data_IF_503871301354
#
_entry.id   IF_503871301354
#
_cell.length_a   1.000
_cell.length_b   1.000
_cell.length_c   1.000
_cell.angle_alpha   90.00
_cell.angle_beta   90.00
_cell.angle_gamma   90.00
#
_symmetry.space_group_name_H-M   'P 1'
#
loop_
_entity.id
_entity.type
_entity.pdbx_description
1 polymer ?
#
# COMPACT_ATOMS: atom_id res chain seq x y z
N UNK A 1 -3.06 -27.89 -16.67
CA UNK A 1 -3.13 -27.69 -15.30
C UNK A 1 -2.88 -26.59 -14.69
N UNK A 2 -4.24 -25.58 -14.09
CA UNK A 2 -4.00 -23.81 -13.94
C UNK A 2 -3.28 -23.53 -12.55
N UNK A 3 -1.72 -22.89 -12.68
CA UNK A 3 -1.07 -22.63 -11.51
C UNK A 3 -2.32 -21.51 -10.93
N UNK A 4 -2.53 -22.17 -9.41
CA UNK A 4 -3.35 -21.21 -8.67
C UNK A 4 -2.74 -19.84 -8.08
N UNK A 5 -1.82 -20.11 -8.35
CA UNK A 5 -0.20 -18.36 -8.16
C UNK A 5 -0.79 -17.73 -8.96
N UNK A 6 -0.37 -18.66 -10.65
CA UNK A 6 -1.02 -17.76 -11.27
C UNK A 6 -2.13 -16.45 -11.61
N UNK A 7 -3.45 -16.91 -11.41
CA UNK A 7 -4.32 -16.53 -11.01
C UNK A 7 -4.66 -15.61 -9.61
N UNK A 8 -4.36 -16.13 -8.49
CA UNK A 8 -4.76 -14.68 -7.37
C UNK A 8 -3.43 -13.54 -8.33
N UNK A 9 -2.34 -13.90 -9.01
CA UNK A 9 -1.35 -12.86 -9.27
C UNK A 9 -2.42 -11.92 -10.19
N UNK A 10 -2.82 -12.37 -11.09
CA UNK A 10 -3.89 -11.93 -12.23
C UNK A 10 -4.53 -11.05 -11.44
N UNK A 11 -5.60 -12.00 -11.04
CA UNK A 11 -6.77 -10.98 -10.36
C UNK A 11 -6.14 -9.88 -9.22
N UNK A 12 -5.26 -10.37 -8.42
CA UNK A 12 -4.86 -9.01 -7.71
C UNK A 12 -4.27 -7.90 -8.21
N UNK A 13 -3.49 -8.14 -9.57
CA UNK A 13 -3.21 -6.91 -10.72
C UNK A 13 -4.67 -6.31 -10.98
N UNK A 14 -5.15 -6.94 -11.48
CA UNK A 14 -6.55 -6.61 -12.31
C UNK A 14 -7.27 -5.08 -10.95
N UNK A 15 -7.40 -5.81 -9.28
CA UNK A 15 -8.50 -5.56 -8.39
C UNK A 15 -7.50 -4.10 -8.50
N UNK A 16 -5.94 -4.12 -8.22
CA UNK A 16 -5.42 -3.26 -7.68
C UNK A 16 -5.10 -1.79 -9.08
N UNK A 17 -5.57 -1.97 -10.24
CA UNK A 17 -5.65 -1.33 -11.18
C UNK A 17 -7.03 -0.71 -11.14
N UNK A 18 -8.21 -1.19 -11.13
CA UNK A 18 -9.19 -0.59 -10.94
C UNK A 18 -9.55 0.19 -9.64
N UNK A 19 -8.99 -0.02 -8.44
CA UNK A 19 -8.83 0.76 -7.15
C UNK A 19 -7.88 1.42 -7.43
N UNK A 20 -7.15 1.94 -8.33
CA UNK A 20 -6.30 3.21 -8.63
C UNK A 20 -7.40 4.20 -9.58
N UNK A 21 -7.52 3.17 -10.78
CA UNK A 21 -8.90 4.36 -11.87
C UNK A 21 -10.04 5.15 -10.96
N UNK A 22 -10.51 4.11 -10.07
CA UNK A 22 -11.46 4.59 -8.75
C UNK A 22 -10.31 5.86 -8.21
N UNK A 23 -10.07 5.57 -7.19
CA UNK A 23 -9.02 6.36 -6.80
C UNK A 23 -9.00 7.82 -7.50
N UNK A 24 -8.54 7.78 -8.59
CA UNK A 24 -7.85 9.01 -9.48
C UNK A 24 -9.56 9.61 -9.83
N UNK A 25 -10.81 8.69 -10.30
CA UNK A 25 -11.74 9.49 -10.80
C UNK A 25 -12.55 9.78 -9.41
N UNK A 26 -12.15 9.68 -8.09
CA UNK A 26 -12.57 10.64 -7.07
C UNK A 26 -11.56 11.44 -6.85
N UNK A 27 -10.49 11.47 -6.85
CA UNK A 27 -9.60 12.80 -7.07
C UNK A 27 -9.81 13.36 -8.17
N UNK A 28 -9.78 13.37 -9.10
CA UNK A 28 -10.10 14.18 -10.25
C UNK A 28 -11.24 15.02 -10.64
N UNK A 29 -12.63 14.20 -10.06
CA UNK A 29 -14.18 14.35 -9.71
C UNK A 29 -14.05 14.39 -11.51
N UNK A 30 -13.55 13.72 -12.64
CA UNK A 30 -13.80 13.59 -14.04
C UNK A 30 -14.21 12.04 -14.00
N UNK A 31 -15.14 12.07 -15.01
CA UNK A 31 -15.23 10.48 -15.52
C UNK A 31 -14.47 10.11 -16.39
N UNK A 32 -14.60 8.63 -16.63
CA UNK A 32 -14.14 8.65 -17.95
C UNK A 32 -14.59 7.57 -18.99
N UNK A 33 -13.96 7.59 -20.05
CA UNK A 33 -14.91 6.94 -21.05
C UNK A 33 -15.87 5.84 -20.81
N UNK A 34 -16.91 6.17 -21.87
CA UNK A 34 -17.87 5.39 -21.02
C UNK A 34 -17.43 3.60 -20.56
N UNK A 35 -16.76 3.05 -21.51
CA UNK A 35 -16.48 1.71 -21.71
C UNK A 35 -15.89 1.31 -20.17
N UNK A 36 -14.46 2.43 -19.86
CA UNK A 36 -13.95 2.79 -18.48
C UNK A 36 -14.82 2.92 -17.49
N UNK A 37 -15.70 3.46 -17.29
CA UNK A 37 -17.22 4.12 -16.46
C UNK A 37 -17.61 3.05 -16.50
N UNK A 38 -18.16 2.23 -16.73
CA UNK A 38 -18.93 1.17 -16.82
C UNK A 38 -18.15 -0.16 -15.57
N UNK A 39 -16.72 -0.34 -16.28
CA UNK A 39 -16.04 -1.00 -15.60
C UNK A 39 -15.90 -0.25 -13.79
N UNK A 40 -15.69 0.47 -14.32
CA UNK A 40 -15.06 1.22 -12.55
C UNK A 40 -16.04 1.02 -11.79
N UNK A 41 -17.70 1.00 -12.21
CA UNK A 41 -18.34 1.35 -11.39
C UNK A 41 -18.86 -0.30 -11.63
N UNK A 42 -18.68 -1.19 -11.91
CA UNK A 42 -18.84 -2.41 -11.79
C UNK A 42 -17.97 -3.16 -10.75
N UNK A 43 -16.97 -2.32 -10.95
CA UNK A 43 -15.76 -2.36 -9.47
C UNK A 43 -16.41 -2.04 -8.14
N UNK A 44 -16.88 -1.09 -8.52
CA UNK A 44 -17.28 -0.32 -7.18
C UNK A 44 -18.50 -0.94 -6.74
N UNK A 45 -19.60 -1.46 -7.25
CA UNK A 45 -20.90 -1.89 -7.10
C UNK A 45 -20.23 -3.47 -6.31
N UNK A 46 -19.12 -4.54 -6.64
CA UNK A 46 -18.76 -5.29 -5.88
C UNK A 46 -17.72 -5.39 -4.97
N UNK A 47 -17.27 -3.86 -4.80
CA UNK A 47 -16.48 -3.58 -3.81
C UNK A 47 -17.50 -3.02 -2.64
N UNK A 48 -18.58 -2.26 -3.13
CA UNK A 48 -19.78 -2.24 -1.65
C UNK A 48 -20.54 -3.08 -1.72
N UNK A 49 -20.40 -4.30 -2.38
CA UNK A 49 -21.09 -5.64 -1.91
C UNK A 49 -20.50 -6.37 -1.05
N UNK A 50 -18.79 -6.25 -0.82
CA UNK A 50 -18.16 -6.78 -0.02
C UNK A 50 -17.93 -6.11 0.90
N UNK A 51 -17.84 -4.79 1.10
CA UNK A 51 -17.38 -3.74 2.40
C UNK A 51 -19.00 -3.20 2.74
N UNK A 52 -20.24 -3.49 2.13
CA UNK A 52 -21.33 -2.70 2.39
C UNK A 52 -22.07 -3.67 3.91
N UNK A 53 -21.44 -4.20 5.04
CA UNK A 53 -21.75 -4.90 6.28
C UNK A 53 -20.71 -4.68 7.20
N UNK A 54 -19.30 -4.23 6.47
CA UNK A 54 -18.19 -3.79 7.09
C UNK A 54 -18.55 -2.63 7.89
N UNK A 55 -18.88 -1.74 6.82
CA UNK A 55 -19.59 -0.06 7.17
C UNK A 55 -20.33 -0.13 8.49
N UNK A 56 -21.59 -0.61 8.49
CA UNK A 56 -22.50 -0.67 9.73
C UNK A 56 -21.66 -1.10 10.46
N UNK A 57 -20.67 -2.49 10.87
CA UNK A 57 -20.48 -3.08 11.60
C UNK A 57 -19.45 -1.94 12.75
N UNK A 58 -18.78 -1.51 11.77
CA UNK A 58 -17.41 -0.52 12.46
C UNK A 58 -18.39 0.66 12.89
N UNK A 59 -19.27 1.24 12.02
CA UNK A 59 -20.11 2.25 12.82
C UNK A 59 -20.85 1.76 14.30
N UNK A 60 -21.18 0.76 14.10
CA UNK A 60 -22.13 0.12 15.47
C UNK A 60 -20.82 -0.33 16.57
N UNK A 61 -19.85 -0.72 16.11
CA UNK A 61 -18.51 -0.24 17.26
C UNK A 61 -18.20 0.70 17.51
N UNK A 62 -18.41 1.77 16.73
CA UNK A 62 -17.40 2.66 17.34
C UNK A 62 -18.47 3.80 17.86
N UNK A 63 -19.59 3.78 18.00
CA UNK A 63 -20.88 4.10 19.01
C UNK A 63 -21.08 3.29 20.33
N UNK A 64 -20.90 1.85 20.11
CA UNK A 64 -21.13 1.11 21.57
C UNK A 64 -19.63 1.79 22.07
N UNK A 65 -18.68 1.40 22.09
CA UNK A 65 -17.39 1.56 22.69
C UNK A 65 -16.83 3.06 22.91
N UNK A 66 -16.95 4.13 21.33
CA UNK A 66 -15.81 5.30 21.87
C UNK A 66 -17.05 6.62 21.48
N UNK A 67 -18.19 5.88 21.04
CA UNK A 67 -19.48 7.35 21.47
C UNK A 67 -19.28 8.35 20.30
N UNK A 68 -18.88 7.80 19.25
CA UNK A 68 -18.74 8.86 18.43
C UNK A 68 -19.11 8.17 16.92
N UNK A 69 -20.12 8.88 15.88
CA UNK A 69 -20.56 8.36 14.67
C UNK A 69 -19.53 8.41 14.23
N UNK A 70 -19.00 7.35 13.16
CA UNK A 70 -18.18 6.46 12.32
C UNK A 70 -18.99 7.06 11.27
N UNK A 71 -18.56 8.03 10.44
CA UNK A 71 -18.72 8.71 8.94
C UNK A 71 -17.69 8.17 7.95
N UNK A 72 -17.55 7.13 7.37
CA UNK A 72 -16.14 6.83 5.91
C UNK A 72 -16.49 7.90 5.05
N UNK A 73 -15.43 8.28 4.31
CA UNK A 73 -15.82 9.24 2.89
C UNK A 73 -15.15 7.54 1.84
N UNK A 74 -16.06 7.49 0.58
CA UNK A 74 -16.24 6.41 0.10
C UNK A 74 -14.83 6.12 -0.52
N UNK A 75 -13.87 6.20 -0.19
CA UNK A 75 -11.80 6.58 -0.80
C UNK A 75 -11.70 5.55 0.33
N UNK A 76 -12.28 4.91 1.45
CA UNK A 76 -11.54 4.18 2.68
C UNK A 76 -11.65 2.82 2.11
N UNK A 77 -12.48 2.34 1.41
CA UNK A 77 -12.54 0.96 0.97
C UNK A 77 -11.44 1.05 -0.01
N UNK A 78 -11.25 1.43 -1.00
CA UNK A 78 -10.58 1.70 -2.14
C UNK A 78 -8.66 1.51 -1.34
N UNK A 79 -8.93 2.39 -0.19
CA UNK A 79 -7.20 2.15 0.00
C UNK A 79 -7.43 1.30 1.27
N UNK A 80 -8.41 0.45 1.33
CA UNK A 80 -8.18 -0.45 2.32
C UNK A 80 -7.78 -1.99 1.32
N UNK A 81 -8.38 -2.12 0.00
CA UNK A 81 -8.22 -3.16 -0.69
C UNK A 81 -6.34 -2.81 -1.03
N UNK A 82 -5.56 -1.36 -1.39
CA UNK A 82 -4.67 -1.45 -1.99
C UNK A 82 -3.70 -1.80 -0.75
N UNK A 83 -3.92 -1.64 0.65
CA UNK A 83 -3.08 -1.63 1.42
C UNK A 83 -3.18 -3.07 1.87
N UNK A 84 -4.25 -3.76 1.66
CA UNK A 84 -4.38 -5.55 1.88
C UNK A 84 -3.32 -6.22 1.04
N UNK A 85 -3.45 -5.39 -0.28
CA UNK A 85 -2.65 -6.07 -1.53
C UNK A 85 -1.15 -6.17 -1.45
N UNK A 86 -0.81 -4.87 -0.89
CA UNK A 86 0.64 -4.18 -0.23
C UNK A 86 1.17 -5.54 0.52
N UNK A 87 0.41 -5.61 2.06
CA UNK A 87 0.42 -6.31 2.82
C UNK A 87 0.21 -7.58 2.48
N UNK A 88 -0.26 -8.19 1.81
CA UNK A 88 -0.23 -9.52 1.39
C UNK A 88 0.76 -9.74 0.46
N UNK A 89 1.30 -9.32 -0.38
CA UNK A 89 2.65 -9.20 -1.17
C UNK A 89 3.70 -9.01 -0.11
N UNK A 90 3.99 -8.24 1.04
CA UNK A 90 4.64 -8.04 2.04
C UNK A 90 4.97 -9.88 2.86
N UNK A 91 4.12 -10.47 2.97
CA UNK A 91 3.63 -11.41 4.23
C UNK A 91 4.23 -12.49 3.29
N UNK A 92 3.72 -12.56 1.88
CA UNK A 92 3.92 -13.47 1.10
C UNK A 92 5.96 -13.68 0.67
N UNK A 93 6.13 -12.40 0.58
CA UNK A 93 7.89 -11.86 0.24
C UNK A 93 8.34 -12.60 1.83
N UNK A 94 8.10 -12.81 2.80
CA UNK A 94 8.36 -13.12 4.20
C UNK A 94 8.53 -14.15 3.94
N UNK A 95 7.60 -15.13 3.86
CA UNK A 95 6.92 -16.67 4.05
C UNK A 95 8.26 -16.81 2.87
N UNK A 96 8.46 -16.23 1.63
CA UNK A 96 9.24 -17.01 0.32
C UNK A 96 10.92 -16.99 1.51
N UNK A 97 11.22 -15.68 1.53
CA UNK A 97 12.38 -15.65 2.00
C UNK A 97 13.22 -16.52 3.38
N UNK A 98 11.98 -16.19 4.74
CA UNK A 98 12.15 -16.83 5.85
C UNK A 98 11.70 -17.98 6.26
N UNK A 99 11.25 -19.37 5.84
CA UNK A 99 10.42 -20.18 5.77
C UNK A 99 10.64 -20.93 7.39
N UNK A 100 11.89 -20.52 8.10
CA UNK A 100 11.91 -21.14 9.47
C UNK A 100 11.83 -19.83 10.09
N UNK A 101 10.97 -19.05 10.00
CA UNK A 101 10.09 -17.93 11.02
C UNK A 101 8.57 -18.12 11.35
N UNK A 102 7.90 -18.86 11.44
CA UNK A 102 6.20 -18.97 11.33
C UNK A 102 6.03 -18.15 12.26
N UNK A 103 6.34 -18.31 13.52
CA UNK A 103 5.87 -17.36 14.47
C UNK A 103 5.37 -15.76 13.83
N UNK A 104 7.41 -15.33 13.52
CA UNK A 104 6.77 -13.97 13.07
C UNK A 104 6.05 -13.08 11.43
N UNK A 105 5.31 -14.48 10.64
CA UNK A 105 4.62 -14.55 9.80
C UNK A 105 3.04 -14.85 10.33
N UNK A 106 3.02 -15.81 11.25
CA UNK A 106 1.46 -15.93 12.32
C UNK A 106 0.97 -14.54 12.55
N UNK A 107 1.92 -13.95 13.01
CA UNK A 107 1.80 -12.77 14.24
C UNK A 107 1.63 -11.08 12.56
N UNK A 108 2.30 -11.62 11.64
CA UNK A 108 2.15 -10.22 10.49
C UNK A 108 1.00 -10.59 9.67
N UNK A 109 0.50 -11.57 9.30
CA UNK A 109 -0.64 -12.06 8.96
C UNK A 109 -1.88 -11.62 9.94
N UNK A 110 -1.70 -11.26 11.46
CA UNK A 110 -3.08 -11.05 11.69
C UNK A 110 -2.92 -9.22 11.96
N UNK A 111 -1.43 -8.79 12.04
CA UNK A 111 -0.96 -7.50 12.54
C UNK A 111 -1.52 -6.84 11.06
N UNK A 112 -0.85 -7.45 10.04
CA UNK A 112 -1.16 -6.15 8.69
C UNK A 112 -2.81 -6.17 8.36
N UNK A 113 -3.62 -6.94 8.46
CA UNK A 113 -4.77 -6.91 8.16
C UNK A 113 -5.45 -5.76 9.47
N UNK A 114 -5.03 -5.56 10.51
CA UNK A 114 -5.70 -4.90 11.64
C UNK A 114 -4.59 -3.43 11.23
N UNK A 115 -3.80 -3.26 10.96
CA UNK A 115 -3.17 -2.34 10.72
C UNK A 115 -3.78 -1.78 9.16
N UNK A 116 -4.27 -2.13 8.53
CA UNK A 116 -4.55 -2.01 7.68
C UNK A 116 -5.95 -1.52 7.37
N UNK A 117 -6.67 -1.97 8.19
CA UNK A 117 -8.45 -1.88 8.29
C UNK A 117 -8.03 -0.03 9.43
N UNK A 118 -7.57 -0.38 9.91
CA UNK A 118 -7.06 0.62 10.57
C UNK A 118 -6.96 2.12 10.20
N UNK A 119 -5.72 2.07 9.32
CA UNK A 119 -5.52 2.89 8.60
C UNK A 119 -6.44 3.31 7.31
N UNK A 120 -6.61 2.77 7.17
CA UNK A 120 -8.26 3.10 5.83
C UNK A 120 -9.25 3.37 6.71
N UNK A 121 -9.71 3.44 8.09
CA UNK A 121 -10.99 3.74 8.52
C UNK A 121 -10.21 5.19 8.69
N UNK A 122 -8.89 5.50 9.53
CA UNK A 122 -8.61 6.80 9.57
C UNK A 122 -8.66 7.72 8.51
N UNK A 123 -7.94 7.21 7.35
CA UNK A 123 -7.59 7.67 6.10
C UNK A 123 -9.46 8.28 5.47
N UNK A 124 -10.06 7.50 6.00
CA UNK A 124 -11.76 7.45 5.42
C UNK A 124 -12.65 8.32 6.14
N UNK A 125 -12.09 8.38 7.35
CA UNK A 125 -12.36 9.46 8.23
C UNK A 125 -12.60 11.18 7.73
N UNK A 126 -11.67 11.08 7.27
CA UNK A 126 -10.84 12.41 6.64
C UNK A 126 -11.54 13.21 5.33
N UNK A 127 -12.45 14.04 4.80
CA UNK A 127 -13.10 14.79 4.27
C UNK A 127 -12.13 15.07 3.31
N UNK A 128 -12.08 14.62 1.38
CA UNK A 128 -11.02 14.72 0.42
C UNK A 128 -11.81 16.29 -0.48
N UNK A 129 -12.86 16.58 0.20
CA UNK A 129 -13.42 17.88 -0.53
C UNK A 129 -12.75 19.11 0.25
N UNK A 130 -11.71 19.18 1.06
CA UNK A 130 -11.31 20.75 2.23
C UNK A 130 -10.67 21.10 0.98
N UNK A 131 -10.69 22.37 0.66
CA UNK A 131 -9.56 23.09 -0.30
C UNK A 131 -8.32 23.28 0.85
N UNK A 132 -7.83 22.73 1.93
CA UNK A 132 -6.91 22.85 2.51
C UNK A 132 -5.88 21.81 2.45
N UNK A 133 -5.18 21.62 2.70
CA UNK A 133 -4.12 20.44 3.08
C UNK A 133 -4.40 19.98 4.40
N UNK A 134 -5.13 18.75 4.07
CA UNK A 134 -5.63 18.30 5.16
C UNK A 134 -4.53 16.90 5.94
N UNK A 135 -3.57 17.63 6.91
CA UNK A 135 -2.30 17.11 7.46
C UNK A 135 -2.63 15.77 8.05
N UNK A 136 -3.65 15.56 8.28
CA UNK A 136 -3.99 14.12 8.81
C UNK A 136 -4.58 12.84 7.71
N UNK A 137 -4.81 13.55 6.59
CA UNK A 137 -4.68 12.87 5.63
C UNK A 137 -3.52 12.72 5.68
N UNK A 138 -2.46 13.54 4.66
CA UNK A 138 -1.09 13.34 4.93
C UNK A 138 -0.73 12.23 5.75
N UNK A 139 -0.05 12.73 6.91
CA UNK A 139 0.25 11.65 8.18
C UNK A 139 -0.83 10.21 7.99
N UNK A 140 -2.16 10.32 8.02
CA UNK A 140 -2.34 8.64 8.54
C UNK A 140 -1.77 7.59 7.46
N UNK A 141 -1.77 7.72 6.60
CA UNK A 141 -1.09 7.04 5.48
C UNK A 141 0.25 6.46 6.00
N UNK A 142 1.27 7.00 5.96
CA UNK A 142 2.98 7.00 6.31
C UNK A 142 2.93 6.25 7.86
N UNK A 143 1.48 6.63 8.72
CA UNK A 143 1.63 6.10 10.30
C UNK A 143 1.16 4.71 10.27
N UNK A 144 0.40 4.39 9.40
CA UNK A 144 -0.02 2.79 9.23
C UNK A 144 1.45 2.11 8.75
N UNK A 145 2.28 2.72 7.82
CA UNK A 145 2.91 1.93 7.19
C UNK A 145 4.33 1.73 8.30
N UNK A 146 4.53 3.00 8.75
CA UNK A 146 5.18 2.83 10.35
C UNK A 146 5.25 2.09 10.97
N UNK A 147 3.75 2.41 11.81
CA UNK A 147 3.16 1.23 13.31
C UNK A 147 3.63 -0.11 12.55
N UNK A 148 3.08 -0.32 11.50
CA UNK A 148 3.91 -1.72 10.80
C UNK A 148 5.32 -2.61 10.87
N UNK A 149 6.00 -0.92 10.14
CA UNK A 149 7.13 -1.31 9.78
C UNK A 149 8.19 -1.80 11.42
N UNK A 150 7.42 -0.56 12.05
CA UNK A 150 7.98 -0.26 13.73
C UNK A 150 7.78 -2.24 14.42
N UNK A 151 5.98 -2.66 14.26
CA UNK A 151 5.83 -4.02 14.86
C UNK A 151 6.28 -5.17 14.34
N UNK A 152 6.61 -5.12 12.76
CA UNK A 152 7.89 -5.98 12.50
C UNK A 152 9.05 -6.50 12.56
N UNK A 153 9.45 -5.02 13.06
CA UNK A 153 10.94 -4.48 13.68
C UNK A 153 10.95 -5.07 15.37
N UNK A 154 10.03 -4.96 15.80
CA UNK A 154 9.97 -5.20 17.06
C UNK A 154 9.82 -6.63 17.17
N UNK A 155 9.06 -7.38 16.74
CA UNK A 155 9.14 -8.90 16.56
C UNK A 155 9.77 -9.71 16.10
N UNK A 156 10.81 -9.10 14.93
CA UNK A 156 11.88 -9.63 14.26
C UNK A 156 12.81 -9.75 15.33
N UNK A 157 13.07 -8.54 15.77
CA UNK A 157 13.97 -8.00 17.13
C UNK A 157 13.95 -9.36 18.76
N UNK A 158 12.88 -8.66 18.75
CA UNK A 158 12.38 -10.48 19.54
C UNK A 158 12.79 -11.45 19.63
N UNK A 159 12.29 -12.39 18.41
CA UNK A 159 12.32 -13.38 18.66
C UNK A 159 13.72 -13.97 17.43
N UNK A 160 14.47 -13.51 16.61
CA UNK A 160 14.90 -13.72 16.27
C UNK A 160 16.66 -12.71 16.56
N UNK A 161 16.76 -12.50 17.03
CA UNK A 161 18.23 -11.39 17.01
C UNK A 161 19.02 -12.24 18.17
N UNK A 162 20.18 -12.57 17.31
CA UNK A 162 21.41 -13.02 17.59
C UNK A 162 21.49 -12.95 18.92
N UNK A 163 22.31 -14.24 19.74
CA UNK A 163 21.94 -13.93 21.40
C UNK A 163 23.22 -13.02 21.74
N UNK A 164 24.34 -12.95 20.96
CA UNK A 164 25.66 -11.75 20.98
C UNK A 164 25.19 -10.68 21.23
N UNK A 165 23.81 -10.02 20.80
CA UNK A 165 23.15 -9.11 20.40
C UNK A 165 22.53 -8.46 21.50
N UNK A 166 22.70 -6.84 21.84
CA UNK A 166 21.47 -6.54 23.18
C UNK A 166 20.22 -5.83 21.88
N UNK A 167 18.83 -6.23 22.61
CA UNK A 167 17.75 -6.34 22.61
C UNK A 167 17.78 -4.57 21.63
N UNK A 168 17.91 -3.35 21.87
CA UNK A 168 17.92 -2.12 21.92
C UNK A 168 18.62 -1.64 21.05
N UNK A 169 20.18 -2.44 20.96
CA UNK A 169 20.63 -1.80 19.56
C UNK A 169 20.35 -2.53 18.47
N UNK A 170 19.99 -3.64 17.90
CA UNK A 170 19.74 -4.37 17.43
C UNK A 170 17.91 -3.35 16.71
N UNK A 171 17.40 -3.28 17.46
CA UNK A 171 15.62 -2.85 17.44
C UNK A 171 15.85 -1.33 16.67
N UNK A 172 17.31 -0.80 17.34
CA UNK A 172 17.32 0.95 16.82
C UNK A 172 18.04 1.00 15.62
N UNK A 173 18.77 -0.14 14.96
CA UNK A 173 19.67 -0.38 13.92
C UNK A 173 18.68 -1.34 13.19
N UNK A 174 18.15 -2.22 12.76
CA UNK A 174 17.11 -2.35 12.12
C UNK A 174 15.65 -1.10 12.04
N UNK A 175 15.21 -0.57 12.98
CA UNK A 175 13.92 0.12 13.15
C UNK A 175 14.95 1.46 11.94
N UNK A 176 16.23 1.87 12.42
CA UNK A 176 16.99 3.00 11.77
C UNK A 176 16.84 2.64 10.03
N UNK A 177 16.94 1.36 9.65
CA UNK A 177 17.37 0.58 8.32
C UNK A 177 16.11 0.85 7.50
N UNK A 178 15.09 0.28 8.21
CA UNK A 178 13.61 0.15 7.52
C UNK A 178 12.86 1.71 7.84
N UNK A 179 12.72 2.35 8.90
CA UNK A 179 11.98 3.43 8.76
C UNK A 179 12.25 4.90 8.31
N UNK A 180 14.03 5.11 8.63
CA UNK A 180 14.41 5.91 7.45
C UNK A 180 14.42 6.67 6.14
N UNK A 181 14.41 5.08 5.09
CA UNK A 181 13.98 5.23 3.48
C UNK A 181 12.38 5.57 3.76
N UNK A 182 11.69 4.75 4.72
CA UNK A 182 10.14 4.96 4.31
C UNK A 182 9.72 6.61 4.28
N UNK A 183 10.46 7.15 6.04
CA UNK A 183 10.03 8.59 6.68
C UNK A 183 11.06 9.35 4.80
N UNK A 184 12.14 9.27 4.75
CA UNK A 184 12.09 9.72 3.50
C UNK A 184 11.60 9.72 2.22
N UNK A 185 10.83 8.62 2.02
CA UNK A 185 10.56 8.61 0.80
C UNK A 185 8.73 9.61 0.86
N UNK A 186 8.30 9.04 1.89
CA UNK A 186 7.00 9.66 2.41
C UNK A 186 7.41 11.33 2.15
N UNK A 187 8.32 12.31 2.91
CA UNK A 187 8.65 13.55 2.77
C UNK A 187 8.22 13.75 1.60
N UNK A 188 9.12 13.18 0.67
CA UNK A 188 9.00 13.69 -0.63
C UNK A 188 8.10 13.53 -1.13
N UNK A 189 6.93 12.39 -1.69
CA UNK A 189 5.44 12.50 -1.74
C UNK A 189 4.70 13.60 -1.78
N UNK A 190 4.92 14.18 -0.22
CA UNK A 190 4.46 15.32 0.27
C UNK A 190 4.55 16.34 -0.14
N UNK A 191 6.23 16.30 -0.36
CA UNK A 191 6.37 17.69 -1.08
C UNK A 191 5.81 17.85 -2.52
N UNK A 192 5.80 16.68 -3.37
CA UNK A 192 5.76 16.26 -4.66
C UNK A 192 4.11 17.10 -4.74
N UNK A 193 3.11 15.97 -3.48
CA UNK A 193 1.85 17.02 -3.66
C UNK A 193 1.52 18.18 -3.23
N UNK A 194 2.38 18.64 -2.74
CA UNK A 194 2.48 19.91 -2.11
C UNK A 194 2.50 21.08 -3.78
N UNK A 195 3.72 20.45 -4.35
CA UNK A 195 4.10 21.34 -5.47
C UNK A 195 3.10 21.29 -6.50
N UNK A 196 2.87 19.95 -6.97
CA UNK A 196 1.50 19.70 -7.69
C UNK A 196 0.14 20.65 -7.65
N UNK A 197 0.10 20.38 -6.06
CA UNK A 197 -1.22 21.15 -5.46
C UNK A 197 -1.04 22.96 -5.59
N UNK A 198 -0.18 23.14 -5.50
CA UNK A 198 0.27 24.44 -5.93
C UNK A 198 0.65 25.61 -7.05
N UNK A 199 0.80 24.63 -8.32
CA UNK A 199 1.05 24.60 -9.40
C UNK A 199 -0.23 24.55 -10.30
N UNK A 200 -1.09 23.68 -10.14
CA UNK A 200 -2.42 22.99 -10.03
C UNK A 200 -3.97 24.21 -9.79
N UNK A 201 -3.74 25.07 -9.46
CA UNK A 201 -4.97 25.78 -8.66
C UNK A 201 -6.06 25.26 -7.87
N UNK A 202 -6.19 24.27 -8.18
CA UNK A 202 -7.05 22.34 -7.86
C UNK A 202 -6.49 21.97 -6.49
N UNK A 203 -7.31 22.05 -5.49
CA UNK A 203 -7.03 21.86 -4.47
C UNK A 203 -7.26 19.96 -4.55
N UNK A 204 -5.79 19.91 -5.12
CA UNK A 204 -5.49 18.41 -5.58
C UNK A 204 -4.88 18.13 -3.75
N UNK A 205 -6.01 17.57 -3.59
CA UNK A 205 -5.81 16.26 -1.70
C UNK A 205 -4.61 15.89 -1.81
N UNK A 206 -4.39 15.91 -0.64
CA UNK A 206 -3.55 14.79 0.14
C UNK A 206 -3.10 13.28 -0.22
N UNK A 207 -4.27 13.26 -1.15
CA UNK A 207 -4.63 11.73 -1.73
C UNK A 207 -3.46 11.63 -2.93
N UNK A 208 -3.14 12.37 -3.94
CA UNK A 208 -2.10 12.43 -4.67
C UNK A 208 -0.44 12.41 -4.24
N UNK A 209 -0.40 12.35 -2.55
CA UNK A 209 0.88 11.45 -2.10
C UNK A 209 0.92 10.30 -1.88
N UNK A 210 -0.39 9.39 -1.76
CA UNK A 210 -0.24 8.21 -2.03
C UNK A 210 0.27 7.07 -3.51
N UNK A 211 -0.12 7.38 -4.50
CA UNK A 211 0.25 7.16 -5.06
C UNK A 211 1.65 7.39 -5.53
N UNK A 212 2.05 8.75 -5.24
CA UNK A 212 3.57 9.25 -4.91
C UNK A 212 4.56 8.29 -4.24
N UNK A 213 4.20 8.36 -3.02
CA UNK A 213 4.60 7.52 -2.87
C UNK A 213 4.70 5.83 -2.38
N UNK A 214 4.01 5.26 -3.15
CA UNK A 214 3.77 3.67 -4.67
C UNK A 214 4.96 3.59 -5.10
N UNK A 215 4.88 4.70 -5.80
CA UNK A 215 5.75 4.53 -6.93
C UNK A 215 7.69 4.69 -6.45
N UNK A 216 7.57 5.99 -5.46
CA UNK A 216 8.53 6.25 -4.76
C UNK A 216 9.38 4.81 -3.69
N UNK A 217 8.32 4.36 -3.24
CA UNK A 217 8.47 2.96 -2.50
C UNK A 217 8.93 1.87 -3.74
N UNK A 218 8.09 1.59 -4.58
CA UNK A 218 8.63 0.81 -5.60
C UNK A 218 10.09 0.86 -6.15
N UNK A 219 10.35 2.17 -6.59
CA UNK A 219 11.94 2.03 -6.58
C UNK A 219 12.66 2.00 -5.53
N UNK A 220 12.64 2.33 -4.82
CA UNK A 220 13.14 1.53 -3.78
C UNK A 220 13.47 0.50 -3.19
N UNK A 221 12.38 -0.49 -3.54
CA UNK A 221 12.05 -2.05 -3.50
C UNK A 221 12.82 -2.62 -4.88
N UNK A 222 12.60 -1.91 -6.10
CA UNK A 222 13.88 -2.22 -7.07
C UNK A 222 14.92 -2.08 -6.96
N UNK A 223 15.81 -1.02 -5.86
CA UNK A 223 17.00 -1.29 -5.81
C UNK A 223 17.23 -2.33 -4.65
N UNK A 224 16.52 -2.25 -3.61
CA UNK A 224 16.75 -3.19 -2.97
C UNK A 224 16.90 -4.64 -2.94
N UNK A 225 16.22 -5.03 -4.27
CA UNK A 225 16.23 -6.02 -5.35
C UNK A 225 17.59 -6.41 -5.72
N UNK A 226 17.85 -5.36 -6.61
CA UNK A 226 19.05 -4.78 -7.28
C UNK A 226 20.15 -5.48 -6.62
N UNK A 227 20.14 -4.51 -4.71
CA UNK A 227 21.29 -4.76 -4.43
C UNK A 227 21.86 -6.40 -3.61
N UNK A 228 20.40 -7.23 -3.52
CA UNK A 228 20.37 -8.46 -2.47
C UNK A 228 20.72 -9.60 -4.07
N UNK A 229 20.30 -9.15 -5.41
CA UNK A 229 20.96 -10.08 -6.13
C UNK A 229 22.39 -9.87 -6.80
N UNK A 230 22.84 -8.64 -6.11
CA UNK A 230 24.25 -8.30 -6.70
C UNK A 230 25.07 -9.35 -5.25
N UNK A 231 24.63 -9.34 -4.12
CA UNK A 231 25.35 -9.67 -2.78
C UNK A 231 25.18 -11.27 -2.46
N UNK A 232 24.21 -11.94 -3.07
CA UNK A 232 23.50 -13.27 -3.24
C UNK A 232 24.08 -14.18 -3.93
N UNK A 233 25.50 -14.42 -3.46
CA UNK A 233 26.46 -15.40 -4.94
C UNK A 233 26.39 -16.61 -4.89
N UNK A 234 24.91 -17.28 -5.53
CA UNK A 234 24.95 -18.67 -5.53
C UNK A 234 25.47 -19.35 -7.51
N UNK A 235 26.92 -19.93 -7.00
CA UNK A 235 27.78 -20.31 -8.13
C UNK A 235 27.30 -20.47 -9.58
N UNK A 236 25.97 -21.18 -9.44
CA UNK A 236 25.16 -22.07 -10.47
C UNK A 236 23.81 -20.66 -10.79
N UNK A 237 23.50 -19.44 -10.44
CA UNK A 237 22.26 -18.59 -10.55
C UNK A 237 22.71 -17.46 -11.37
N UNK A 238 22.09 -17.55 -12.52
CA UNK A 238 22.28 -16.27 -13.24
C UNK A 238 21.56 -14.96 -12.40
N UNK A 239 22.72 -13.86 -12.28
CA UNK A 239 22.43 -12.38 -11.76
C UNK A 239 20.70 -11.91 -12.44
N UNK A 240 20.14 -12.05 -13.10
CA UNK A 240 18.91 -12.04 -13.87
C UNK A 240 17.67 -12.76 -13.10
N UNK A 241 18.19 -14.05 -12.61
CA UNK A 241 16.84 -14.88 -12.11
C UNK A 241 16.98 -14.91 -10.41
N UNK A 242 18.07 -14.34 -9.77
CA UNK A 242 18.20 -13.98 -8.49
C UNK A 242 17.60 -12.47 -8.69
N UNK A 243 17.60 -12.01 -9.23
CA UNK A 243 16.64 -10.42 -9.19
C UNK A 243 15.54 -10.56 -9.65
N UNK A 244 15.07 -11.69 -10.35
CA UNK A 244 13.51 -12.07 -10.34
C UNK A 244 12.88 -12.64 -9.08
N UNK A 245 14.12 -13.48 -8.41
CA UNK A 245 13.37 -14.06 -7.09
C UNK A 245 13.50 -13.24 -6.35
N UNK A 246 13.65 -12.20 -5.98
CA UNK A 246 13.75 -11.83 -4.49
C UNK A 246 12.11 -10.90 -4.47
N UNK A 247 11.31 -11.08 -3.46
CA UNK A 247 10.05 -10.94 -3.44
C UNK A 247 9.87 -9.80 -4.00
N UNK A 248 10.43 -8.48 -2.83
CA UNK A 248 11.18 -6.76 -3.43
C UNK A 248 10.90 -6.24 -4.58
N UNK A 249 11.60 -7.29 -5.47
CA UNK A 249 11.35 -7.05 -6.95
C UNK A 249 10.41 -7.07 -7.67
N UNK A 250 9.61 -8.57 -7.04
CA UNK A 250 8.33 -9.12 -7.44
C UNK A 250 7.34 -8.16 -7.19
N UNK A 251 7.40 -7.53 -6.11
CA UNK A 251 6.61 -6.56 -5.68
C UNK A 251 6.30 -5.30 -6.19
N UNK A 252 7.73 -4.61 -6.35
CA UNK A 252 8.11 -3.24 -7.18
C UNK A 252 7.39 -3.63 -8.20
N UNK A 253 7.48 -4.72 -9.36
CA UNK A 253 7.36 -4.95 -10.59
C UNK A 253 5.87 -4.49 -10.62
N UNK A 254 4.96 -5.38 -9.70
CA UNK A 254 3.45 -5.66 -9.48
C UNK A 254 3.12 -4.20 -9.66
N UNK A 255 3.74 -3.66 -8.40
CA UNK A 255 3.38 -2.16 -8.42
C UNK A 255 3.64 -1.25 -9.30
N UNK A 256 4.23 -1.22 -9.89
CA UNK A 256 4.87 -0.18 -11.52
C UNK A 256 3.97 -0.52 -11.79
N UNK A 257 3.22 -2.21 -12.58
CA UNK A 257 2.67 -2.47 -14.04
C UNK A 257 1.20 -1.77 -13.41
N UNK A 258 0.48 -1.98 -12.26
CA UNK A 258 -0.53 -1.88 -12.09
C UNK A 258 -0.97 0.27 -11.98
N UNK A 259 0.48 0.94 -11.30
CA UNK A 259 0.16 2.37 -11.93
C UNK A 259 0.48 2.46 -13.01
N UNK A 260 1.29 1.79 -13.89
CA UNK A 260 2.04 2.60 -15.75
C UNK A 260 0.27 2.43 -15.84
N UNK A 261 -0.27 1.07 -15.60
CA UNK A 261 -1.58 0.49 -16.52
C UNK A 261 -2.90 1.21 -16.19
N UNK A 262 -2.97 1.90 -14.96
CA UNK A 262 -4.35 2.84 -13.99
C UNK A 262 -3.87 3.84 -15.15
N UNK A 263 -2.44 4.77 -15.01
CA UNK A 263 -1.81 5.73 -15.44
C UNK A 263 -2.33 5.92 -16.89
N UNK A 264 -1.87 5.19 -17.72
CA UNK A 264 -1.95 4.79 -19.61
C UNK A 264 -3.30 4.78 -19.43
N UNK A 265 -4.32 4.15 -18.85
CA UNK A 265 -5.90 3.85 -18.92
C UNK A 265 -6.41 5.43 -18.14
N UNK A 266 -6.47 6.13 -17.57
CA UNK A 266 -6.68 7.27 -16.94
C UNK A 266 -6.24 8.48 -18.08
N UNK A 267 -5.17 8.35 -18.62
CA UNK A 267 -4.76 9.36 -19.64
C UNK A 267 -5.25 9.31 -20.38
N UNK A 268 -5.44 8.46 -21.46
CA UNK A 268 -6.43 7.75 -22.37
C UNK A 268 -7.99 7.76 -22.80
N UNK A 269 -8.34 8.26 -21.50
CA UNK A 269 -10.17 8.14 -20.92
C UNK A 269 -9.83 9.61 -20.73
N UNK A 270 -9.13 10.43 -20.15
CA UNK A 270 -9.55 11.61 -19.82
C UNK A 270 -9.54 12.82 -20.52
N UNK A 271 -9.15 11.89 -21.87
CA UNK A 271 -9.20 13.40 -23.10
C UNK A 271 -10.02 13.24 -24.02
N UNK A 272 -11.34 12.48 -23.83
CA UNK A 272 -12.77 12.40 -24.85
C UNK A 272 -13.75 13.23 -24.05
N UNK A 273 -13.58 14.15 -23.06
CA UNK A 273 -14.65 15.28 -23.23
C UNK A 273 -14.31 16.52 -23.19
#
# INVERSE_FOLDING_TARGET
MFNPYNVYKILSGIIGVFALLKSFQIIMGCPYAEFVQYLVDGYSEIVSMIFGYVEPALRFISLRFFKFDLILGEHWRHILIFLSLYYSAEIRTDLSRNPSRPINTGVNIVLGPTITIVTAVFLGLVPLNSEQINWTVVLAAPAGFLVFAASATMLTTTFYRPSHQNWPNSFYYNLKSTMLPYISIYTLSVVVAAVVTYSTTRPLSSIISIPTFMLLASIWWLRRGIRLASNDRESHESWAKRFFRAGSTKLALNVIIVISVASVIAIASSCLT
#
